data_IF_077532841257
#
_entry.id   IF_077532841257
#
_cell.length_a   1.000
_cell.length_b   1.000
_cell.length_c   1.000
_cell.angle_alpha   90.00
_cell.angle_beta   90.00
_cell.angle_gamma   90.00
#
_symmetry.space_group_name_H-M   'P 1'
#
loop_
_entity.id
_entity.type
_entity.pdbx_description
1 polymer ?
#
# COMPACT_ATOMS: atom_id res chain seq x y z
N UNK A 1 3.51 14.17 0.50
CA UNK A 1 3.33 13.30 -1.17
C UNK A 1 4.64 12.78 -1.52
N UNK A 2 4.90 11.42 -1.12
CA UNK A 2 5.86 11.36 -2.13
C UNK A 2 5.63 11.43 -3.98
N UNK A 3 5.56 12.51 -4.37
CA UNK A 3 5.63 12.38 -5.68
C UNK A 3 6.62 11.06 -6.25
N UNK A 4 5.94 10.57 -6.85
CA UNK A 4 7.19 9.40 -7.61
C UNK A 4 8.36 10.15 -7.98
N UNK A 5 9.57 10.40 -7.35
CA UNK A 5 10.19 11.16 -7.96
C UNK A 5 10.89 10.53 -9.52
N UNK A 6 11.03 11.33 -10.44
CA UNK A 6 11.45 10.91 -11.73
C UNK A 6 12.89 10.99 -11.22
N UNK A 7 13.51 9.74 -12.28
CA UNK A 7 14.81 9.27 -11.95
C UNK A 7 15.89 9.86 -11.90
N UNK A 8 15.44 11.43 -13.13
CA UNK A 8 16.06 12.59 -13.67
C UNK A 8 16.25 13.70 -12.08
N UNK A 9 14.92 13.60 -10.92
CA UNK A 9 15.07 14.11 -9.88
C UNK A 9 15.71 13.52 -9.05
N UNK A 10 16.24 12.27 -8.73
CA UNK A 10 17.29 11.51 -8.12
C UNK A 10 18.43 11.71 -8.41
N UNK A 11 18.95 12.03 -9.82
CA UNK A 11 20.06 12.42 -10.33
C UNK A 11 21.06 13.48 -9.16
N UNK A 12 20.23 14.81 -9.25
CA UNK A 12 20.65 15.55 -7.86
C UNK A 12 20.66 15.00 -7.05
N UNK A 13 20.00 14.24 -6.04
CA UNK A 13 19.97 13.84 -4.70
C UNK A 13 21.19 12.60 -4.67
N UNK A 14 21.13 12.05 -5.75
CA UNK A 14 22.27 10.62 -5.28
C UNK A 14 23.83 11.10 -6.54
N UNK A 15 23.74 11.74 -6.84
CA UNK A 15 24.90 12.06 -7.87
C UNK A 15 25.59 11.32 -9.11
N UNK A 16 24.12 10.13 -9.48
CA UNK A 16 24.21 8.99 -10.28
C UNK A 16 23.62 9.71 -11.29
N UNK A 17 24.01 8.98 -12.89
CA UNK A 17 23.18 9.29 -13.81
C UNK A 17 21.66 8.16 -13.44
N UNK A 18 20.34 8.54 -14.22
CA UNK A 18 19.44 7.91 -14.46
C UNK A 18 19.91 6.24 -14.39
N UNK A 19 20.48 5.78 -15.52
CA UNK A 19 21.08 4.52 -15.78
C UNK A 19 21.21 3.59 -14.72
N UNK A 20 22.53 4.27 -13.71
CA UNK A 20 22.96 3.72 -12.80
C UNK A 20 22.19 3.72 -11.62
N UNK A 21 21.22 4.83 -11.36
CA UNK A 21 19.98 4.99 -10.46
C UNK A 21 19.22 3.66 -11.07
N UNK A 22 18.82 2.97 -12.00
CA UNK A 22 17.66 2.16 -12.44
C UNK A 22 18.60 0.94 -12.48
N UNK A 23 19.84 1.07 -12.84
CA UNK A 23 20.60 -0.37 -11.98
C UNK A 23 20.56 -0.79 -10.85
N UNK A 24 20.74 -0.07 -10.00
CA UNK A 24 20.66 -0.18 -8.44
C UNK A 24 19.48 -0.46 -7.85
N UNK A 25 18.58 0.07 -8.47
CA UNK A 25 16.89 -0.13 -8.11
C UNK A 25 16.63 -1.29 -8.41
N UNK A 26 16.77 -2.17 -9.77
CA UNK A 26 15.96 -2.86 -9.96
C UNK A 26 17.18 -4.37 -9.42
N UNK A 27 18.58 -4.07 -8.59
CA UNK A 27 19.42 -4.99 -8.52
C UNK A 27 18.75 -5.30 -6.66
N UNK A 28 18.36 -3.98 -6.29
CA UNK A 28 17.70 -3.96 -4.73
C UNK A 28 16.95 -4.82 -5.03
N UNK A 29 15.77 -4.61 -5.80
CA UNK A 29 14.33 -5.07 -6.24
C UNK A 29 14.65 -6.83 -6.19
N UNK A 30 15.46 -7.47 -6.93
CA UNK A 30 15.66 -8.29 -7.17
C UNK A 30 16.37 -9.46 -6.41
N UNK A 31 17.01 -8.52 -5.79
CA UNK A 31 17.91 -8.71 -3.89
C UNK A 31 16.41 -9.33 -3.30
N UNK A 32 15.92 -7.99 -2.80
CA UNK A 32 14.88 -8.25 -2.12
C UNK A 32 13.34 -9.25 -2.30
N UNK A 33 13.23 -9.48 -3.47
CA UNK A 33 12.56 -10.78 -4.19
C UNK A 33 13.26 -11.86 -3.88
N UNK A 34 14.20 -12.11 -4.16
CA UNK A 34 15.07 -13.31 -3.77
C UNK A 34 14.82 -13.73 -2.65
N UNK A 35 15.27 -12.60 -1.47
CA UNK A 35 15.02 -13.32 -0.38
C UNK A 35 13.95 -13.58 0.50
N UNK A 36 12.84 -12.69 -0.20
CA UNK A 36 11.94 -12.24 0.53
C UNK A 36 10.35 -12.53 -0.06
N UNK A 37 10.61 -13.06 -1.25
CA UNK A 37 9.41 -13.44 -2.07
C UNK A 37 8.36 -14.34 -1.47
N UNK A 38 9.50 -15.82 0.08
CA UNK A 38 8.57 -16.63 1.10
C UNK A 38 7.75 -15.36 2.15
N UNK A 39 7.87 -14.38 2.05
CA UNK A 39 7.13 -13.28 2.86
C UNK A 39 5.84 -12.81 2.38
N UNK A 40 6.14 -12.40 1.15
CA UNK A 40 4.95 -11.79 0.48
C UNK A 40 4.36 -13.13 -0.30
N UNK A 41 4.35 -13.97 -0.41
CA UNK A 41 3.43 -15.15 -0.66
C UNK A 41 2.13 -14.77 0.46
N UNK A 42 1.19 -15.18 -0.43
CA UNK A 42 -0.21 -15.45 0.62
C UNK A 42 0.10 -16.81 1.71
N UNK A 43 -0.68 -15.98 2.52
CA UNK A 43 -0.49 -16.63 4.50
C UNK A 43 -1.62 -17.53 4.21
N UNK A 44 -1.93 -18.53 3.41
CA UNK A 44 -2.46 -19.41 3.37
C UNK A 44 -2.46 -20.21 4.84
N UNK A 45 -2.07 -20.36 6.02
CA UNK A 45 -2.18 -20.49 6.98
C UNK A 45 -2.96 -19.70 8.23
N UNK A 46 -2.70 -18.35 7.93
CA UNK A 46 -3.47 -17.16 8.69
C UNK A 46 -4.64 -17.15 8.33
N UNK A 47 -4.43 -16.69 6.66
CA UNK A 47 -5.69 -16.66 5.64
C UNK A 47 -6.41 -17.48 5.20
N UNK A 48 -7.05 -18.24 6.44
CA UNK A 48 -7.76 -19.25 5.49
C UNK A 48 -8.91 -18.53 5.27
N UNK A 49 -10.34 -19.48 4.74
CA UNK A 49 -11.13 -18.99 4.36
C UNK A 49 -12.13 -18.77 5.25
N UNK A 50 -12.39 -19.63 6.55
CA UNK A 50 -12.94 -19.05 7.86
C UNK A 50 -12.75 -17.70 8.03
N UNK A 51 -11.22 -17.56 8.62
CA UNK A 51 -11.29 -16.30 8.93
C UNK A 51 -11.14 -15.25 8.31
N UNK A 52 -10.91 -15.24 6.51
CA UNK A 52 -11.64 -13.98 5.58
C UNK A 52 -12.64 -14.03 5.68
N UNK A 53 -13.59 -14.94 5.98
CA UNK A 53 -15.22 -14.79 5.94
C UNK A 53 -15.50 -14.08 7.04
N UNK A 54 -14.77 -14.59 8.48
CA UNK A 54 -14.89 -13.71 9.44
C UNK A 54 -14.41 -12.22 9.40
N UNK A 55 -13.53 -11.49 8.81
CA UNK A 55 -12.94 -10.50 8.47
C UNK A 55 -14.25 -9.82 7.90
N UNK A 56 -14.71 -10.32 6.46
CA UNK A 56 -15.72 -9.54 5.90
C UNK A 56 -16.88 -9.38 6.27
N UNK A 57 -17.81 -10.34 7.13
CA UNK A 57 -18.66 -10.08 7.77
C UNK A 57 -18.32 -9.12 8.95
N UNK A 58 -17.20 -9.15 9.88
CA UNK A 58 -17.06 -7.91 10.72
C UNK A 58 -16.90 -6.74 10.03
N UNK A 59 -16.14 -6.55 8.70
CA UNK A 59 -16.10 -5.04 8.25
C UNK A 59 -17.30 -4.55 7.64
N UNK A 60 -18.13 -5.87 6.67
CA UNK A 60 -19.11 -5.33 6.69
C UNK A 60 -20.49 -4.65 7.63
N UNK A 61 -20.26 -5.45 8.71
CA UNK A 61 -21.22 -5.25 9.88
C UNK A 61 -20.86 -4.20 10.33
N UNK A 62 -19.86 -3.62 9.87
CA UNK A 62 -19.14 -2.01 10.58
C UNK A 62 -19.82 -0.48 9.64
N UNK A 63 -20.38 -1.17 8.52
CA UNK A 63 -21.06 -0.56 7.34
C UNK A 63 -20.08 -0.08 6.23
N UNK A 64 -19.09 -0.83 6.38
CA UNK A 64 -18.28 -1.37 4.86
C UNK A 64 -19.36 -1.81 3.77
N UNK A 65 -19.41 -1.29 2.45
CA UNK A 65 -20.37 -1.69 1.44
C UNK A 65 -20.09 -3.07 0.73
N UNK A 66 -18.69 -3.39 0.65
CA UNK A 66 -18.86 -4.69 0.57
C UNK A 66 -18.77 -5.86 1.23
N UNK A 67 -19.50 -7.08 1.01
CA UNK A 67 -19.71 -8.40 1.83
C UNK A 67 -18.28 -9.24 1.70
N UNK A 68 -17.52 -8.66 1.18
CA UNK A 68 -16.34 -9.63 0.29
C UNK A 68 -14.91 -8.50 1.28
N UNK A 69 -15.22 -7.51 1.60
CA UNK A 69 -13.73 -6.91 1.69
C UNK A 69 -13.03 -7.59 3.36
N UNK A 70 -12.64 -8.26 3.32
CA UNK A 70 -11.68 -8.76 4.14
C UNK A 70 -10.54 -7.66 4.93
N UNK A 71 -10.19 -6.67 4.73
CA UNK A 71 -9.38 -5.46 5.26
C UNK A 71 -8.73 -4.32 4.22
N UNK A 72 -8.61 -3.51 4.93
CA UNK A 72 -8.36 -2.17 4.25
C UNK A 72 -6.58 -2.08 3.60
N UNK A 73 -5.99 -1.66 2.91
CA UNK A 73 -4.82 -1.22 2.74
C UNK A 73 -4.51 0.05 3.32
N UNK A 74 -3.78 -0.49 4.67
CA UNK A 74 -3.42 0.94 5.38
C UNK A 74 -2.46 1.43 4.47
N UNK A 75 -2.68 3.20 4.29
CA UNK A 75 -2.48 3.92 3.51
C UNK A 75 -1.60 5.03 4.01
N UNK A 76 -0.78 5.79 3.25
CA UNK A 76 -0.69 6.58 3.49
C UNK A 76 -1.40 7.74 3.23
N UNK A 77 -1.73 8.86 4.44
CA UNK A 77 -2.73 10.12 4.75
C UNK A 77 -2.33 10.59 3.39
N UNK A 78 -3.48 11.26 2.41
CA UNK A 78 -3.30 11.95 1.11
C UNK A 78 -4.29 13.04 2.10
N UNK A 79 -3.44 14.08 1.75
CA UNK A 79 -4.22 15.40 1.87
C UNK A 79 -4.93 15.57 0.64
N UNK A 80 -6.63 15.82 0.95
CA UNK A 80 -7.56 16.05 0.54
C UNK A 80 -7.87 17.66 0.77
N UNK A 81 -8.53 18.37 -0.40
CA UNK A 81 -9.50 19.53 0.18
C UNK A 81 -10.74 18.91 1.04
N UNK A 82 -10.78 20.07 1.75
CA UNK A 82 -12.04 19.76 2.79
C UNK A 82 -13.10 19.55 1.57
N UNK A 83 -14.19 18.50 1.66
CA UNK A 83 -15.13 17.95 0.78
C UNK A 83 -16.55 18.09 1.48
N UNK A 84 -17.10 19.23 1.26
CA UNK A 84 -18.47 19.32 1.20
C UNK A 84 -19.94 18.43 1.54
N UNK A 85 -19.23 17.62 0.41
CA UNK A 85 -20.40 16.46 0.67
C UNK A 85 -19.56 14.87 1.13
N UNK A 86 -20.32 14.27 2.01
CA UNK A 86 -19.29 12.96 1.92
C UNK A 86 -18.13 12.99 2.63
N UNK A 87 -18.03 14.14 3.17
CA UNK A 87 -16.69 13.91 4.49
C UNK A 87 -16.27 13.58 5.63
N UNK A 88 -17.33 12.47 6.23
CA UNK A 88 -17.14 11.24 6.75
C UNK A 88 -16.41 10.03 6.13
N UNK A 89 -16.85 9.73 5.10
CA UNK A 89 -15.79 8.83 4.25
C UNK A 89 -14.33 9.25 3.76
N UNK A 90 -13.27 10.71 4.00
CA UNK A 90 -12.71 10.81 3.96
C UNK A 90 -11.70 11.14 5.10
N UNK A 91 -12.47 11.20 5.73
CA UNK A 91 -12.05 11.61 7.48
C UNK A 91 -11.15 10.34 7.96
N UNK A 92 -9.57 10.60 8.45
CA UNK A 92 -9.02 9.60 9.03
C UNK A 92 -9.03 9.21 9.83
N UNK A 93 -9.98 10.37 11.14
CA UNK A 93 -10.02 10.48 12.42
C UNK A 93 -8.09 10.77 13.04
N UNK A 94 -7.28 10.73 12.62
CA UNK A 94 -6.02 11.30 12.48
C UNK A 94 -5.82 12.97 12.96
N UNK A 95 -5.57 12.85 14.59
CA UNK A 95 -5.31 14.36 15.28
C UNK A 95 -3.79 14.92 14.18
#
# INVERSE_FOLDING_TARGET
MAYPARLSDLQDLFGRNETAISSISNAVLDHLYSTFHHLLQFDHARLTEATLSTYASAIHSKGAPLHTCVGFIDGTVRGTCRPVRLQKYVFNGHK
#
